data_IF_327730162849
#
_entry.id   IF_327730162849
#
_cell.length_a   1.000
_cell.length_b   1.000
_cell.length_c   1.000
_cell.angle_alpha   90.00
_cell.angle_beta   90.00
_cell.angle_gamma   90.00
#
_symmetry.space_group_name_H-M   'P 1'
#
loop_
_entity.id
_entity.type
_entity.pdbx_description
1 polymer ?
#
# COMPACT_ATOMS: atom_id res chain seq x y z
N UNK A 1 23.90 4.28 -64.76
CA UNK A 1 25.24 3.49 -65.09
C UNK A 1 26.35 3.93 -63.27
N UNK A 2 27.12 2.44 -63.57
CA UNK A 2 28.00 2.63 -62.65
C UNK A 2 29.12 3.23 -61.48
N UNK A 3 29.02 3.49 -60.31
CA UNK A 3 30.29 3.13 -59.97
C UNK A 3 30.13 2.78 -58.46
N UNK A 4 31.40 2.55 -57.73
CA UNK A 4 30.88 1.11 -56.92
C UNK A 4 32.33 1.56 -55.73
N UNK A 5 32.88 1.38 -55.03
CA UNK A 5 33.70 1.44 -53.55
C UNK A 5 34.11 2.30 -53.17
N UNK A 6 35.37 3.02 -52.28
CA UNK A 6 35.41 1.75 -50.89
C UNK A 6 35.38 2.53 -49.72
N UNK A 7 34.96 1.98 -48.64
CA UNK A 7 36.28 0.94 -48.06
C UNK A 7 37.08 1.77 -46.74
N UNK A 8 36.23 2.13 -45.62
CA UNK A 8 37.25 2.31 -44.81
C UNK A 8 36.86 2.26 -43.03
N UNK A 9 37.70 0.84 -42.38
CA UNK A 9 37.44 0.34 -41.05
C UNK A 9 38.07 1.18 -40.06
N UNK A 10 37.67 1.75 -39.06
CA UNK A 10 37.68 2.28 -37.69
C UNK A 10 37.47 2.01 -36.78
N UNK A 11 38.77 0.75 -35.68
CA UNK A 11 38.14 -0.19 -34.81
C UNK A 11 38.24 1.01 -33.77
N UNK A 12 37.33 0.87 -33.10
CA UNK A 12 37.14 1.82 -31.71
C UNK A 12 37.07 0.35 -30.46
N UNK A 13 37.96 0.44 -29.75
CA UNK A 13 38.68 -0.34 -28.17
C UNK A 13 37.00 -0.38 -27.34
N UNK A 14 36.77 -1.50 -26.90
CA UNK A 14 36.05 -1.90 -25.91
C UNK A 14 36.99 -1.79 -24.72
N UNK A 15 36.90 -0.43 -24.17
CA UNK A 15 37.79 -0.45 -22.09
C UNK A 15 36.34 -0.70 -21.65
N UNK A 16 36.97 -2.19 -21.48
CA UNK A 16 36.20 -2.79 -20.09
C UNK A 16 36.01 -2.40 -19.03
N UNK A 17 35.64 -1.83 -18.61
CA UNK A 17 35.50 -1.13 -17.03
C UNK A 17 35.07 -1.92 -15.95
N UNK A 18 36.12 -3.43 -15.57
CA UNK A 18 35.38 -3.89 -14.99
C UNK A 18 35.80 -3.97 -13.18
N UNK A 19 34.50 -3.37 -12.58
CA UNK A 19 34.23 -2.75 -11.65
C UNK A 19 34.19 -4.38 -10.30
N UNK A 20 35.24 -4.18 -9.45
CA UNK A 20 34.58 -4.90 -8.56
C UNK A 20 33.76 -4.89 -7.61
N UNK A 21 32.93 -5.41 -7.56
CA UNK A 21 31.59 -5.00 -6.27
C UNK A 21 32.11 -5.87 -5.24
N UNK A 22 32.28 -5.26 -4.23
CA UNK A 22 32.25 -5.61 -2.64
C UNK A 22 30.77 -6.06 -2.33
N UNK A 23 30.61 -7.03 -2.50
CA UNK A 23 29.72 -8.07 -1.71
C UNK A 23 29.87 -7.89 0.06
N UNK A 24 29.01 -6.66 0.65
CA UNK A 24 29.32 -6.69 1.71
C UNK A 24 28.21 -7.76 2.63
N UNK A 25 28.37 -8.79 2.74
CA UNK A 25 27.51 -9.75 3.41
C UNK A 25 26.72 -9.51 4.82
N UNK A 26 25.13 -8.53 4.89
CA UNK A 26 24.84 -8.62 5.96
C UNK A 26 24.00 -9.52 6.61
N UNK A 27 24.43 -9.99 7.63
CA UNK A 27 23.84 -11.00 8.71
C UNK A 27 22.50 -10.51 8.91
N UNK A 28 21.12 -10.89 8.35
CA UNK A 28 20.05 -10.06 8.96
C UNK A 28 19.91 -10.97 10.01
N UNK A 29 19.68 -10.85 11.30
CA UNK A 29 19.26 -11.66 12.61
C UNK A 29 17.82 -11.52 11.89
N UNK A 30 17.19 -12.16 11.82
CA UNK A 30 15.65 -12.80 11.85
C UNK A 30 14.83 -12.58 13.59
N UNK A 31 14.59 -11.94 14.03
CA UNK A 31 13.39 -12.25 15.13
C UNK A 31 12.27 -12.47 15.07
N UNK A 32 11.55 -13.45 15.13
CA UNK A 32 10.39 -14.13 15.11
C UNK A 32 9.73 -13.84 16.22
N UNK A 33 9.25 -12.57 16.44
CA UNK A 33 8.71 -11.97 18.13
C UNK A 33 6.71 -12.71 17.87
N UNK A 34 6.43 -13.67 18.40
CA UNK A 34 5.46 -14.35 18.38
C UNK A 34 4.40 -13.46 19.30
N UNK A 35 3.74 -12.39 19.13
CA UNK A 35 2.79 -11.27 19.83
C UNK A 35 1.48 -12.12 19.21
N UNK A 36 0.61 -12.77 20.11
CA UNK A 36 -0.77 -12.60 19.90
C UNK A 36 -1.59 -12.05 18.86
N UNK A 37 -2.20 -11.97 18.24
CA UNK A 37 -2.77 -11.83 17.64
C UNK A 37 -3.76 -10.67 17.81
N UNK A 38 -4.15 -8.96 17.81
CA UNK A 38 -5.14 -8.63 18.92
C UNK A 38 -6.55 -8.86 18.65
N UNK A 39 -7.04 -9.28 19.64
CA UNK A 39 -8.27 -9.13 19.80
C UNK A 39 -9.54 -8.88 18.71
N UNK A 40 -10.30 -9.10 18.18
CA UNK A 40 -11.51 -8.59 17.46
C UNK A 40 -12.30 -7.61 18.61
N UNK A 41 -12.24 -8.02 19.65
CA UNK A 41 -12.88 -7.33 20.94
C UNK A 41 -12.32 -5.82 20.99
N UNK A 42 -11.23 -5.56 20.63
CA UNK A 42 -10.70 -4.65 20.46
C UNK A 42 -11.32 -3.35 19.06
N UNK A 43 -11.95 -2.60 19.46
CA UNK A 43 -12.49 -1.66 18.29
C UNK A 43 -11.31 -1.30 17.35
N UNK A 44 -10.02 -0.33 17.70
CA UNK A 44 -9.30 -0.30 17.02
C UNK A 44 -8.67 -0.88 16.07
N UNK A 45 -8.59 -2.62 16.43
CA UNK A 45 -8.34 -3.85 15.45
C UNK A 45 -9.41 -3.66 14.82
N UNK A 46 -10.53 -4.28 15.11
CA UNK A 46 -11.77 -4.79 14.40
C UNK A 46 -11.91 -3.49 13.26
N UNK A 47 -11.80 -2.14 13.38
CA UNK A 47 -11.87 -1.24 12.39
C UNK A 47 -10.92 -0.75 11.70
N UNK A 48 -9.69 -1.38 11.89
CA UNK A 48 -8.70 -1.31 11.08
C UNK A 48 -8.78 -2.51 10.05
N UNK A 49 -9.18 -3.79 10.38
CA UNK A 49 -9.10 -4.53 9.97
C UNK A 49 -10.61 -4.99 9.02
N UNK A 50 -11.54 -4.72 9.25
CA UNK A 50 -13.28 -4.18 8.16
C UNK A 50 -12.38 -3.32 7.40
N UNK A 51 -11.87 -1.77 7.65
CA UNK A 51 -11.65 -1.14 6.55
C UNK A 51 -10.51 -1.87 5.74
N UNK A 52 -9.16 -2.26 5.75
CA UNK A 52 -8.66 -2.85 4.62
C UNK A 52 -9.50 -3.94 3.96
N UNK A 53 -10.52 -5.10 4.74
CA UNK A 53 -10.85 -6.36 3.83
C UNK A 53 -11.70 -5.81 3.44
N UNK A 54 -12.70 -4.56 4.08
CA UNK A 54 -14.13 -4.34 3.13
C UNK A 54 -13.93 -3.53 2.47
N UNK A 55 -13.70 -1.92 2.46
CA UNK A 55 -13.43 -0.64 2.02
C UNK A 55 -12.37 -0.59 1.11
N UNK A 56 -11.41 -0.55 1.35
CA UNK A 56 -10.03 -0.54 0.91
C UNK A 56 -8.80 -1.44 0.29
N UNK A 57 -9.80 -2.92 -0.13
CA UNK A 57 -9.12 -3.99 -1.22
C UNK A 57 -9.16 -3.80 -2.53
N UNK A 58 -8.31 -4.00 -3.42
CA UNK A 58 -7.67 -3.69 -4.52
C UNK A 58 -9.39 -3.86 -5.74
N UNK A 59 -10.35 -4.54 -4.83
CA UNK A 59 -11.97 -4.46 -5.51
C UNK A 59 -13.15 -3.94 -4.74
N UNK A 60 -12.29 -3.50 -3.67
CA UNK A 60 -13.82 -2.47 -2.73
C UNK A 60 -13.83 -1.32 -3.11
N UNK A 61 -14.67 -0.83 -2.14
CA UNK A 61 -15.20 0.81 -2.96
C UNK A 61 -14.79 1.84 -2.71
N UNK A 62 -13.39 1.36 -2.14
CA UNK A 62 -12.49 2.36 -2.09
C UNK A 62 -11.02 2.11 -2.39
N UNK A 63 -11.17 1.15 -3.21
CA UNK A 63 -10.08 0.72 -4.34
C UNK A 63 -9.05 1.76 -4.79
N UNK A 64 -9.79 3.19 -5.20
CA UNK A 64 -9.13 4.28 -5.88
C UNK A 64 -9.18 4.77 -5.50
N UNK A 65 -10.05 5.09 -3.73
CA UNK A 65 -10.17 6.62 -2.82
C UNK A 65 -8.72 6.29 -2.33
N UNK A 66 -8.29 7.20 -2.08
CA UNK A 66 -6.76 7.75 -0.76
C UNK A 66 -7.65 8.36 0.09
N UNK A 67 -8.06 8.60 1.50
CA UNK A 67 -8.28 9.17 2.32
C UNK A 67 -7.21 9.80 3.15
N UNK A 68 -7.92 11.10 3.26
CA UNK A 68 -6.86 12.38 3.64
C UNK A 68 -7.91 12.60 5.01
N UNK A 69 -7.54 13.06 5.80
CA UNK A 69 -8.21 13.96 7.36
C UNK A 69 -9.93 14.22 6.59
N UNK A 70 -9.74 15.10 5.66
CA UNK A 70 -11.57 15.63 5.39
C UNK A 70 -12.00 14.84 4.81
N UNK A 71 -11.38 13.51 3.72
CA UNK A 71 -12.24 12.55 3.40
C UNK A 71 -12.39 11.70 4.38
N UNK A 72 -12.10 11.74 5.40
CA UNK A 72 -12.12 10.80 6.16
C UNK A 72 -13.77 11.16 7.17
N UNK A 73 -13.49 12.59 7.40
CA UNK A 73 -14.72 12.92 8.24
C UNK A 73 -15.91 12.75 7.38
N UNK A 74 -15.93 12.72 6.28
CA UNK A 74 -16.83 13.11 5.24
C UNK A 74 -17.21 11.38 4.91
N UNK A 75 -16.01 10.21 5.32
CA UNK A 75 -16.67 9.12 4.92
C UNK A 75 -17.50 8.47 5.94
N UNK A 76 -16.93 9.15 7.35
CA UNK A 76 -17.26 8.77 8.28
C UNK A 76 -18.70 9.04 8.36
N UNK A 77 -18.80 10.18 8.19
CA UNK A 77 -20.76 10.61 8.07
C UNK A 77 -21.19 9.66 7.13
N UNK A 78 -20.77 8.90 6.02
CA UNK A 78 -21.31 8.18 4.81
C UNK A 78 -21.69 6.72 5.74
N UNK A 79 -20.91 6.27 6.66
CA UNK A 79 -21.02 4.98 7.10
C UNK A 79 -22.04 4.63 7.40
N UNK A 80 -23.01 5.59 8.12
CA UNK A 80 -24.32 5.73 8.85
C UNK A 80 -25.62 6.20 7.91
N UNK A 81 -24.70 7.11 7.03
CA UNK A 81 -26.20 7.54 5.72
C UNK A 81 -26.42 6.64 4.58
N UNK A 82 -25.53 6.18 3.78
CA UNK A 82 -25.11 5.27 3.13
C UNK A 82 -25.70 3.92 2.41
N UNK A 83 -26.28 3.75 2.40
CA UNK A 83 -27.39 1.97 1.83
C UNK A 83 -26.54 1.18 1.58
N UNK A 84 -25.12 1.48 0.18
CA UNK A 84 -24.56 -0.06 0.22
C UNK A 84 -23.47 -0.57 1.36
N UNK A 85 -22.80 1.20 2.07
CA UNK A 85 -22.18 0.66 3.50
C UNK A 85 -23.23 0.40 4.26
N UNK A 86 -24.10 0.59 4.83
CA UNK A 86 -24.97 -0.16 5.42
C UNK A 86 -25.40 -1.63 5.05
N UNK A 87 -25.29 -1.62 4.24
CA UNK A 87 -25.76 -3.14 3.65
C UNK A 87 -24.62 -3.80 3.81
N UNK A 88 -23.39 -3.30 3.27
CA UNK A 88 -22.08 -3.83 3.79
C UNK A 88 -21.16 -4.40 4.78
N UNK A 89 -21.84 -3.41 5.43
CA UNK A 89 -21.12 -3.68 7.25
C UNK A 89 -22.12 -3.57 8.39
N UNK A 90 -22.12 -4.45 8.92
CA UNK A 90 -23.00 -5.04 9.97
C UNK A 90 -22.80 -3.28 11.30
N UNK A 91 -23.72 -3.03 12.32
CA UNK A 91 -23.25 -1.77 12.81
C UNK A 91 -22.30 -1.78 13.60
N UNK A 92 -22.07 -2.99 14.45
CA UNK A 92 -20.45 -3.16 14.99
C UNK A 92 -19.69 -2.64 14.41
N UNK A 93 -19.06 -3.35 13.01
CA UNK A 93 -18.06 -3.13 12.30
C UNK A 93 -17.96 -1.43 11.95
N UNK A 94 -19.39 -0.83 11.31
CA UNK A 94 -19.21 0.65 11.16
C UNK A 94 -18.56 1.50 12.10
N UNK A 95 -19.53 1.27 13.62
CA UNK A 95 -18.89 2.09 14.63
C UNK A 95 -17.19 1.49 15.00
N UNK A 96 -17.02 0.45 14.56
CA UNK A 96 -15.38 0.11 14.81
C UNK A 96 -14.69 0.99 14.16
N UNK A 97 -15.22 0.97 12.30
CA UNK A 97 -14.33 1.51 10.92
C UNK A 97 -14.57 3.21 11.94
N UNK A 98 -15.60 3.79 12.33
CA UNK A 98 -15.20 5.18 12.72
C UNK A 98 -14.56 5.46 13.30
N UNK A 99 -13.95 5.07 15.31
CA UNK A 99 -12.98 4.38 15.71
C UNK A 99 -12.20 4.67 15.24
N UNK A 100 -11.84 3.52 14.34
CA UNK A 100 -10.59 3.65 13.35
C UNK A 100 -9.89 4.94 12.92
N UNK A 101 -10.93 5.24 11.94
CA UNK A 101 -10.87 5.96 11.19
C UNK A 101 -10.17 7.64 12.21
N UNK A 102 -11.32 7.98 13.21
CA UNK A 102 -10.65 8.72 14.02
C UNK A 102 -9.28 8.65 14.59
N UNK A 103 -9.12 7.82 14.99
CA UNK A 103 -7.67 7.55 15.51
C UNK A 103 -6.51 7.75 14.75
N UNK A 104 -6.87 7.32 13.75
CA UNK A 104 -5.98 7.36 12.28
C UNK A 104 -5.81 8.98 12.02
N UNK A 105 -6.98 9.70 11.52
CA UNK A 105 -6.53 10.65 11.26
C UNK A 105 -6.99 12.08 12.28
N UNK A 106 -7.43 11.55 13.18
CA UNK A 106 -7.37 12.80 14.66
C UNK A 106 -6.05 13.44 14.80
N UNK A 107 -6.50 14.64 15.51
CA UNK A 107 -4.76 15.05 16.04
C UNK A 107 -4.23 14.46 16.85
N UNK A 108 -2.91 14.17 16.84
CA UNK A 108 -1.82 13.83 17.79
C UNK A 108 -1.76 14.51 18.98
#
# INVERSE_FOLDING_TARGET
MKTRRYGIPTLFLPVALILPTLILSASMASASINIAPPSLDDPYHLGKVTYHRKLACGTCLLSETTLDAAKASDFIEKLNTDQQLMTLLTEKERSAVTFYLEEYFGPR
#
